data_IF_771999258657
#
_entry.id   IF_771999258657
#
_cell.length_a   1.000
_cell.length_b   1.000
_cell.length_c   1.000
_cell.angle_alpha   90.00
_cell.angle_beta   90.00
_cell.angle_gamma   90.00
#
_symmetry.space_group_name_H-M   'P 1'
#
loop_
_entity.id
_entity.type
_entity.pdbx_description
1 polymer ?
#
# COMPACT_ATOMS: atom_id res chain seq x y z
N UNK A 1 -10.99 -25.50 11.88
CA UNK A 1 -9.45 -25.02 11.12
C UNK A 1 -9.08 -23.85 12.02
N UNK A 2 -7.73 -24.00 12.65
CA UNK A 2 -6.94 -23.35 13.46
C UNK A 2 -5.17 -22.91 12.89
N UNK A 3 -5.34 -22.00 12.22
CA UNK A 3 -3.77 -21.82 11.92
C UNK A 3 -4.46 -21.44 10.30
N UNK A 4 -3.08 -20.29 9.78
CA UNK A 4 -3.27 -19.28 8.58
C UNK A 4 -4.39 -18.24 8.85
N UNK A 5 -4.72 -17.63 9.69
CA UNK A 5 -4.89 -16.37 9.80
C UNK A 5 -3.44 -15.00 9.76
N UNK A 6 -3.05 -14.81 9.25
CA UNK A 6 -1.90 -13.48 9.45
C UNK A 6 -2.87 -12.30 9.33
N UNK A 7 -2.04 -11.70 10.96
CA UNK A 7 -2.31 -10.23 11.35
C UNK A 7 -1.90 -9.18 10.34
N UNK A 8 -2.37 -8.40 9.95
CA UNK A 8 -2.17 -6.79 9.04
C UNK A 8 -2.74 -5.77 10.21
N UNK A 9 -1.41 -4.92 10.10
CA UNK A 9 -1.12 -3.67 10.42
C UNK A 9 -1.60 -2.44 9.11
N UNK A 10 -2.09 -1.72 8.63
CA UNK A 10 -2.14 -0.82 7.98
C UNK A 10 -2.21 0.83 8.13
N UNK A 11 -1.57 1.21 7.56
CA UNK A 11 -1.49 3.16 8.23
C UNK A 11 -1.19 3.63 6.54
N UNK A 12 -1.83 4.65 7.19
CA UNK A 12 -1.98 5.78 5.67
C UNK A 12 -1.81 7.06 6.42
N UNK A 13 -1.24 7.94 5.76
CA UNK A 13 -0.97 9.55 5.91
C UNK A 13 -1.03 10.27 4.88
N UNK A 14 -2.36 10.72 4.68
CA UNK A 14 -2.92 11.59 3.57
C UNK A 14 -2.79 13.38 3.93
N UNK A 15 -2.35 13.63 3.14
CA UNK A 15 -2.17 15.31 2.30
C UNK A 15 -2.92 15.55 1.01
N UNK A 16 -3.81 16.99 1.73
CA UNK A 16 -4.65 17.82 0.23
C UNK A 16 -4.54 18.89 0.88
N UNK A 17 -4.13 19.65 -0.51
CA UNK A 17 -3.84 20.54 -0.87
C UNK A 17 -4.40 21.26 -2.31
N UNK A 18 -3.88 22.28 -2.86
CA UNK A 18 -4.87 22.86 -3.84
C UNK A 18 -6.46 22.76 -4.22
N UNK A 19 -7.17 22.78 -3.19
CA UNK A 19 -8.52 23.34 -3.08
C UNK A 19 -9.06 21.36 -3.29
N UNK A 20 -8.15 20.48 -2.59
CA UNK A 20 -8.09 19.23 -2.75
C UNK A 20 -7.95 18.70 -4.23
N UNK A 21 -7.26 19.67 -5.18
CA UNK A 21 -6.84 19.25 -6.99
C UNK A 21 -5.82 18.08 -6.33
N UNK A 22 -4.73 18.40 -5.39
CA UNK A 22 -3.37 17.41 -5.25
C UNK A 22 -3.88 16.85 -4.18
N UNK A 23 -3.55 15.35 -3.91
CA UNK A 23 -3.39 14.60 -2.69
C UNK A 23 -2.47 13.58 -3.05
N UNK A 24 -1.61 13.83 -1.97
CA UNK A 24 -0.49 13.25 -1.59
C UNK A 24 -0.11 12.37 -0.57
N UNK A 25 0.46 11.05 -0.26
CA UNK A 25 0.16 10.13 0.61
C UNK A 25 1.18 9.83 0.56
N UNK A 26 2.70 9.94 1.17
CA UNK A 26 3.65 9.73 1.47
C UNK A 26 4.43 9.33 2.85
N UNK A 27 3.04 8.78 3.21
CA UNK A 27 3.68 7.53 3.95
C UNK A 27 2.46 6.51 3.90
N UNK A 28 2.27 5.69 3.29
CA UNK A 28 1.12 4.40 3.50
C UNK A 28 2.13 3.20 3.43
N UNK A 29 1.75 1.89 4.47
CA UNK A 29 2.14 1.35 4.87
C UNK A 29 1.18 -0.16 5.30
N UNK A 30 1.45 -1.14 4.83
CA UNK A 30 0.80 -2.59 5.24
C UNK A 30 2.08 -3.29 5.59
N UNK A 31 1.83 -3.90 7.05
CA UNK A 31 2.61 -4.92 7.45
C UNK A 31 1.68 -6.60 7.71
N UNK A 32 2.44 -7.13 7.00
CA UNK A 32 1.39 -9.04 7.75
C UNK A 32 2.61 -9.42 8.61
N UNK A 33 2.34 -9.73 9.46
CA UNK A 33 2.33 -11.06 10.80
C UNK A 33 1.92 -12.37 10.66
N UNK A 34 2.49 -13.60 10.28
CA UNK A 34 2.04 -14.82 10.18
C UNK A 34 2.26 -15.01 11.96
N UNK A 35 3.06 -15.52 12.04
CA UNK A 35 3.63 -15.89 13.59
C UNK A 35 4.27 -14.63 14.67
N UNK A 36 3.39 -14.02 15.30
CA UNK A 36 3.75 -13.09 16.47
C UNK A 36 5.01 -13.97 17.35
N UNK A 37 5.30 -15.28 17.36
CA UNK A 37 6.28 -15.88 18.07
C UNK A 37 7.68 -15.56 17.73
N UNK A 38 7.54 -15.76 16.07
CA UNK A 38 8.96 -15.41 15.85
C UNK A 38 8.46 -14.49 14.10
N UNK A 39 8.33 -13.19 14.48
CA UNK A 39 7.88 -12.31 13.63
C UNK A 39 9.54 -11.92 12.77
N UNK A 40 10.65 -11.96 13.42
CA UNK A 40 12.14 -11.75 12.03
C UNK A 40 12.11 -12.77 11.00
N UNK A 41 11.41 -13.71 11.44
CA UNK A 41 11.70 -14.61 9.99
C UNK A 41 10.34 -15.08 9.23
N UNK A 42 9.31 -13.98 9.52
CA UNK A 42 7.41 -14.21 8.80
C UNK A 42 7.09 -12.90 9.14
N UNK A 43 7.48 -11.65 8.67
CA UNK A 43 6.69 -10.70 8.25
C UNK A 43 6.85 -10.00 6.81
N UNK A 44 5.60 -9.76 5.78
CA UNK A 44 5.97 -8.83 5.30
C UNK A 44 5.60 -7.34 5.51
N UNK A 45 6.51 -6.49 5.19
CA UNK A 45 6.12 -5.11 4.40
C UNK A 45 5.47 -4.54 2.81
N UNK A 46 4.22 -4.06 3.16
CA UNK A 46 4.17 -3.22 1.56
C UNK A 46 4.11 -1.82 1.76
N UNK A 47 4.92 -0.91 1.01
CA UNK A 47 5.09 0.56 1.40
C UNK A 47 4.68 1.18 -0.34
N UNK A 48 3.66 2.19 -0.14
CA UNK A 48 2.94 2.59 -0.83
C UNK A 48 2.40 3.95 -1.08
N UNK A 49 3.39 4.67 -1.22
CA UNK A 49 3.44 6.11 -1.78
C UNK A 49 2.54 6.42 -3.11
N UNK A 50 1.52 7.22 -2.74
CA UNK A 50 0.86 7.94 -4.02
C UNK A 50 0.68 9.15 -4.09
N UNK A 51 0.61 9.90 -5.34
CA UNK A 51 0.27 11.57 -5.75
C UNK A 51 -0.96 11.24 -6.73
N UNK A 52 -2.32 11.97 -6.43
CA UNK A 52 -3.34 12.09 -6.76
C UNK A 52 -3.39 13.55 -7.31
N UNK A 53 -3.46 13.31 -9.11
CA UNK A 53 -3.98 14.62 -9.29
C UNK A 53 -5.89 15.06 -10.11
N UNK A 54 -6.57 15.75 -9.56
CA UNK A 54 -7.68 15.78 -9.59
C UNK A 54 -8.43 17.15 -10.00
N UNK A 55 -8.58 17.27 -11.45
CA UNK A 55 -8.41 18.91 -12.25
C UNK A 55 -10.01 19.11 -11.93
N UNK A 56 -10.90 17.84 -12.14
CA UNK A 56 -12.11 17.70 -11.79
C UNK A 56 -12.75 16.85 -11.10
N UNK A 57 -13.93 17.01 -10.14
CA UNK A 57 -14.66 16.20 -9.61
C UNK A 57 -14.57 14.83 -10.21
N UNK A 58 -15.19 15.17 -11.47
CA UNK A 58 -15.09 13.75 -12.53
C UNK A 58 -13.54 12.50 -12.50
N UNK A 59 -12.79 13.72 -12.58
CA UNK A 59 -11.27 12.70 -13.27
C UNK A 59 -10.12 13.03 -11.79
N UNK A 60 -9.94 12.01 -11.61
CA UNK A 60 -8.79 11.45 -10.71
C UNK A 60 -7.48 10.98 -11.87
N UNK A 61 -6.35 11.44 -11.46
CA UNK A 61 -4.77 10.26 -12.24
C UNK A 61 -4.07 10.38 -10.61
N UNK A 62 -3.69 9.10 -10.81
CA UNK A 62 -3.07 8.82 -9.24
C UNK A 62 -2.11 8.18 -10.13
N UNK A 63 -0.94 8.28 -9.66
CA UNK A 63 0.73 7.94 -9.71
C UNK A 63 1.37 6.85 -8.47
N UNK A 64 1.72 5.71 -7.94
CA UNK A 64 1.92 5.18 -7.36
C UNK A 64 2.59 4.28 -7.00
N UNK A 65 3.57 3.41 -6.26
CA UNK A 65 4.39 2.55 -6.58
C UNK A 65 4.10 1.65 -5.36
N UNK A 66 4.37 0.06 -5.73
CA UNK A 66 4.26 -0.98 -4.27
C UNK A 66 5.80 -1.26 -4.28
N UNK A 67 5.96 -0.98 -3.59
CA UNK A 67 8.01 -1.41 -3.01
C UNK A 67 7.27 -2.32 -1.64
N UNK A 68 7.72 -3.42 -2.05
CA UNK A 68 7.85 -4.59 -1.20
C UNK A 68 9.16 -5.53 -0.08
N UNK A 69 8.93 -5.90 0.58
CA UNK A 69 10.26 -6.16 1.44
C UNK A 69 9.12 -7.39 2.70
N UNK A 70 10.02 -8.23 2.80
CA UNK A 70 10.12 -9.67 3.83
C UNK A 70 10.14 -11.09 3.89
N UNK A 71 10.06 -11.27 4.51
CA UNK A 71 10.70 -13.02 4.84
C UNK A 71 9.62 -14.00 5.42
N UNK A 72 9.57 -15.45 4.90
CA UNK A 72 8.36 -15.95 5.34
C UNK A 72 7.39 -16.55 4.01
N UNK A 73 6.34 -16.53 4.31
CA UNK A 73 5.39 -17.71 3.54
C UNK A 73 4.04 -16.13 3.56
N UNK A 74 3.64 -15.42 4.37
CA UNK A 74 2.89 -14.32 4.13
C UNK A 74 2.58 -13.73 2.66
N UNK A 75 1.58 -13.25 2.10
CA UNK A 75 1.55 -12.33 1.01
C UNK A 75 2.47 -11.63 0.63
N UNK A 76 2.78 -10.73 1.13
CA UNK A 76 3.81 -9.48 0.42
C UNK A 76 5.01 -10.03 0.27
N UNK A 77 5.71 -10.77 1.79
CA UNK A 77 6.99 -11.60 1.30
C UNK A 77 7.39 -12.87 0.41
N UNK A 78 5.88 -12.88 -0.62
CA UNK A 78 5.48 -13.78 -1.63
C UNK A 78 6.10 -13.12 -2.39
N UNK A 79 5.24 -11.74 -2.80
CA UNK A 79 5.40 -10.32 -3.60
C UNK A 79 6.69 -9.67 -3.35
N UNK A 80 7.60 -10.04 -2.51
CA UNK A 80 8.95 -8.90 -2.12
C UNK A 80 9.84 -8.00 -3.01
N UNK A 81 9.97 -9.80 -4.29
CA UNK A 81 11.02 -9.24 -5.65
C UNK A 81 9.73 -8.47 -6.64
N UNK A 82 8.85 -8.34 -6.59
CA UNK A 82 7.77 -7.87 -7.31
C UNK A 82 7.53 -6.08 -7.04
N UNK A 83 8.00 -5.49 -6.88
CA UNK A 83 7.96 -4.28 -6.69
C UNK A 83 7.85 -3.71 -8.22
N UNK A 84 6.29 -2.83 -7.85
CA UNK A 84 5.73 -2.39 -9.04
C UNK A 84 5.39 -0.27 -8.61
N UNK A 85 5.55 0.14 -10.14
CA UNK A 85 5.04 1.34 -10.67
C UNK A 85 3.24 1.39 -11.06
N UNK A 86 2.52 2.04 -10.78
CA UNK A 86 1.78 2.08 -11.58
C UNK A 86 0.52 3.26 -11.49
N UNK A 87 0.20 3.54 -12.69
CA UNK A 87 -0.56 4.51 -13.18
C UNK A 87 -2.24 4.66 -13.06
N UNK A 88 -3.22 5.32 -12.41
CA UNK A 88 -4.65 4.69 -12.20
C UNK A 88 -4.95 6.15 -12.72
N UNK A 89 -5.96 6.20 -13.92
CA UNK A 89 -6.97 7.22 -14.06
C UNK A 89 -8.68 6.62 -14.59
N UNK A 90 -9.32 7.65 -13.01
CA UNK A 90 -10.62 7.11 -12.74
C UNK A 90 -11.66 8.59 -13.30
N UNK A 91 -12.32 8.09 -13.94
CA UNK A 91 -13.55 8.88 -14.33
C UNK A 91 -14.57 8.25 -13.93
N UNK A 92 -15.76 9.38 -13.28
CA UNK A 92 -16.90 9.46 -12.36
C UNK A 92 -18.09 10.19 -13.02
N UNK A 93 -19.56 9.39 -13.01
CA UNK A 93 -20.65 10.37 -14.32
C UNK A 93 -21.65 10.51 -13.33
#
# INVERSE_FOLDING_TARGET
GKGNINDYLVQRLEYKFHNDEVKLVPLSFAVGIDDWGNIKENYGIVYMPELTYSPYDSFELTLGAFILSGKGNELFSKLKDNDEFYIRAKVSF
#
